data_IF_111124856028
#
_entry.id   IF_111124856028
#
_cell.length_a   1.000
_cell.length_b   1.000
_cell.length_c   1.000
_cell.angle_alpha   90.00
_cell.angle_beta   90.00
_cell.angle_gamma   90.00
#
_symmetry.space_group_name_H-M   'P 1'
#
loop_
_entity.id
_entity.type
_entity.pdbx_description
1 polymer ?
#
# COMPACT_ATOMS: atom_id res chain seq x y z
N UNK A 1 19.74 19.84 9.78
CA UNK A 1 18.65 20.26 9.68
C UNK A 1 17.10 20.19 10.79
N UNK A 2 16.34 21.06 10.89
CA UNK A 2 15.33 20.68 12.15
C UNK A 2 14.68 19.48 11.79
N UNK A 3 14.52 18.43 13.11
CA UNK A 3 13.77 17.83 13.66
C UNK A 3 11.98 17.88 13.23
N UNK A 4 11.74 17.36 11.96
CA UNK A 4 10.31 17.46 11.97
C UNK A 4 9.11 16.18 12.69
N UNK A 5 8.21 16.65 12.96
CA UNK A 5 7.07 15.88 13.82
C UNK A 5 6.76 14.60 13.29
N UNK A 6 7.34 14.50 11.91
CA UNK A 6 7.54 13.08 11.08
C UNK A 6 8.58 12.30 11.32
N UNK A 7 9.55 13.23 11.57
CA UNK A 7 10.66 11.96 12.00
C UNK A 7 10.56 11.74 13.61
N UNK A 8 9.99 12.78 14.89
CA UNK A 8 9.37 11.75 15.59
C UNK A 8 8.75 10.85 15.68
N UNK A 9 7.86 10.70 14.56
CA UNK A 9 6.60 9.56 14.59
C UNK A 9 7.41 8.41 14.04
N UNK A 10 8.50 8.47 13.38
CA UNK A 10 9.22 7.34 12.53
C UNK A 10 10.47 7.00 13.70
N UNK A 11 10.81 8.10 14.67
CA UNK A 11 11.62 7.64 15.95
C UNK A 11 10.50 6.27 16.86
N UNK A 12 9.57 6.45 16.88
CA UNK A 12 8.31 6.22 17.28
C UNK A 12 8.34 4.19 16.84
N UNK A 13 8.73 4.01 15.76
CA UNK A 13 7.99 3.05 14.83
C UNK A 13 7.26 3.26 13.60
N UNK A 14 6.88 4.36 13.55
CA UNK A 14 5.97 4.09 12.18
C UNK A 14 6.52 4.59 11.32
N UNK A 15 6.63 3.95 10.36
CA UNK A 15 7.37 4.36 9.05
C UNK A 15 6.08 5.59 7.91
N UNK A 16 6.77 7.03 7.93
CA UNK A 16 6.17 7.88 7.02
C UNK A 16 5.60 7.59 5.17
N UNK A 17 4.62 7.08 5.16
CA UNK A 17 4.02 7.20 3.29
C UNK A 17 3.99 8.27 3.06
N UNK A 18 4.46 8.84 1.69
CA UNK A 18 3.44 9.48 1.03
C UNK A 18 2.26 9.14 -0.07
N UNK A 19 1.00 9.36 0.01
CA UNK A 19 -0.27 8.64 -0.77
C UNK A 19 -0.14 9.65 -2.17
N UNK A 20 0.85 9.67 -2.73
CA UNK A 20 0.45 10.72 -3.85
C UNK A 20 1.99 10.00 -4.86
N UNK A 21 2.35 10.18 -6.27
CA UNK A 21 2.85 9.74 -6.61
C UNK A 21 3.01 10.59 -8.43
N UNK A 22 3.92 11.17 -8.57
CA UNK A 22 3.73 12.13 -10.17
C UNK A 22 4.77 12.12 -10.47
N UNK A 23 5.18 12.07 -11.77
CA UNK A 23 6.08 12.77 -12.68
C UNK A 23 6.71 14.10 -12.28
N UNK A 24 5.90 14.75 -12.01
CA UNK A 24 6.29 16.41 -11.81
C UNK A 24 7.13 16.44 -10.49
N UNK A 25 6.62 15.33 -9.12
CA UNK A 25 7.14 15.71 -7.72
C UNK A 25 8.70 14.60 -7.73
N UNK A 26 8.60 13.71 -9.18
CA UNK A 26 10.06 12.70 -9.35
C UNK A 26 10.58 14.03 -9.75
N UNK A 27 10.42 14.45 -10.99
CA UNK A 27 11.29 15.48 -11.60
C UNK A 27 11.70 16.89 -10.71
N UNK A 28 11.03 17.37 -10.26
CA UNK A 28 11.44 18.53 -9.46
C UNK A 28 12.08 18.27 -8.25
N UNK A 29 12.37 16.80 -7.43
CA UNK A 29 12.79 16.81 -6.95
C UNK A 29 11.65 16.52 -5.11
N UNK A 30 11.05 16.96 -5.69
CA UNK A 30 9.99 16.95 -4.33
C UNK A 30 9.38 15.69 -3.60
N UNK A 31 10.03 14.64 -3.99
CA UNK A 31 9.67 13.23 -3.46
C UNK A 31 11.25 13.27 -2.64
N UNK A 32 12.08 13.33 -3.31
CA UNK A 32 13.72 13.17 -2.82
C UNK A 32 13.69 14.09 -1.65
N UNK A 33 12.65 15.39 -1.90
CA UNK A 33 12.59 16.72 -0.16
C UNK A 33 11.80 16.25 0.92
N UNK A 34 11.05 15.49 0.31
CA UNK A 34 10.29 14.92 1.48
C UNK A 34 10.60 13.45 2.35
N UNK A 35 12.18 12.85 1.75
CA UNK A 35 12.45 11.75 1.79
C UNK A 35 13.53 12.45 3.03
N UNK A 36 14.03 13.32 2.65
CA UNK A 36 15.37 13.97 3.82
C UNK A 36 14.97 15.21 4.66
N UNK A 37 13.70 15.93 4.19
CA UNK A 37 12.69 16.61 5.18
C UNK A 37 11.93 16.44 6.06
N UNK A 38 11.30 15.21 6.13
CA UNK A 38 9.85 14.79 6.31
C UNK A 38 10.08 13.38 6.75
N UNK A 39 11.29 12.62 6.74
CA UNK A 39 11.42 10.77 6.83
C UNK A 39 10.33 10.10 6.09
N UNK A 40 10.31 10.12 4.66
CA UNK A 40 9.22 9.73 4.06
C UNK A 40 9.87 8.80 3.14
N UNK A 41 9.72 7.79 3.66
CA UNK A 41 10.44 6.49 3.46
C UNK A 41 9.58 4.91 2.90
N UNK A 42 8.10 5.61 1.92
CA UNK A 42 7.44 4.90 0.97
C UNK A 42 6.73 5.65 0.22
N UNK A 43 6.16 5.03 -0.53
CA UNK A 43 4.88 6.08 -1.74
C UNK A 43 4.02 4.76 -2.02
N UNK A 44 2.60 5.03 -1.98
CA UNK A 44 1.61 5.01 -2.67
C UNK A 44 1.03 5.52 -3.56
N UNK A 45 0.65 4.73 -5.10
CA UNK A 45 -0.29 5.07 -6.08
C UNK A 45 -1.43 4.76 -6.25
N UNK A 46 -2.80 5.33 -6.55
CA UNK A 46 -3.76 4.25 -7.34
C UNK A 46 -4.23 5.10 -8.81
N UNK A 47 -5.16 4.39 -8.91
CA UNK A 47 -5.51 4.95 -10.45
C UNK A 47 -6.12 6.29 -10.16
N UNK A 48 -6.94 6.76 -9.32
CA UNK A 48 -7.16 8.36 -9.35
C UNK A 48 -6.16 9.26 -8.83
N UNK A 49 -5.10 9.51 -8.32
CA UNK A 49 -3.84 9.57 -8.15
C UNK A 49 -3.29 9.99 -10.02
N UNK A 50 -2.88 8.49 -10.39
CA UNK A 50 -2.65 8.74 -11.72
C UNK A 50 -2.95 9.40 -12.59
N UNK A 51 -5.13 9.44 -12.52
CA UNK A 51 -5.28 10.43 -13.63
C UNK A 51 -5.14 11.43 -13.64
N UNK A 52 -5.05 12.25 -12.13
CA UNK A 52 -5.14 13.30 -11.84
C UNK A 52 -3.69 14.27 -12.50
N UNK A 53 -2.84 13.01 -12.39
CA UNK A 53 -1.36 13.40 -12.48
C UNK A 53 -1.11 13.50 -14.00
N UNK A 54 -1.42 12.32 -15.04
CA UNK A 54 -1.83 12.37 -16.20
C UNK A 54 -2.46 13.13 -16.88
N UNK A 55 -3.63 14.03 -16.46
CA UNK A 55 -4.45 14.98 -16.88
C UNK A 55 -4.05 16.61 -16.50
N UNK A 56 -2.48 16.64 -16.27
CA UNK A 56 -1.90 17.43 -15.61
C UNK A 56 -1.14 18.14 -16.29
N UNK A 57 -0.66 18.72 -16.66
CA UNK A 57 0.04 19.45 -17.22
C UNK A 57 0.53 18.45 -19.00
N UNK A 58 1.59 18.70 -19.06
CA UNK A 58 2.15 18.11 -20.84
C UNK A 58 3.76 17.27 -20.37
N UNK A 59 3.77 16.96 -19.35
CA UNK A 59 4.78 16.36 -18.73
C UNK A 59 4.98 14.45 -19.46
N UNK A 60 3.90 14.29 -19.77
CA UNK A 60 3.58 12.55 -20.40
C UNK A 60 3.06 12.90 -21.54
N UNK A 61 2.94 13.83 -22.78
CA UNK A 61 2.81 13.85 -23.89
C UNK A 61 3.78 13.24 -24.47
N UNK A 62 5.32 13.50 -24.42
CA UNK A 62 6.67 12.68 -25.01
C UNK A 62 5.84 11.36 -25.14
N UNK A 63 6.02 10.58 -23.98
CA UNK A 63 5.92 9.27 -24.00
C UNK A 63 4.25 8.49 -24.19
N UNK A 64 3.59 9.51 -23.96
CA UNK A 64 2.62 9.05 -24.34
C UNK A 64 2.82 8.97 -26.21
N UNK A 65 2.67 9.78 -26.86
CA UNK A 65 2.90 9.44 -28.66
C UNK A 65 3.60 8.72 -28.46
N UNK A 66 5.00 8.25 -27.72
CA UNK A 66 5.83 6.60 -27.96
C UNK A 66 4.87 5.08 -28.01
N UNK A 67 3.88 5.66 -26.83
CA UNK A 67 3.11 4.40 -26.30
C UNK A 67 2.00 3.80 -27.69
N UNK A 68 1.52 5.12 -27.86
CA UNK A 68 0.66 5.32 -29.10
C UNK A 68 1.09 4.69 -30.13
N UNK A 69 2.60 4.77 -30.51
CA UNK A 69 2.80 3.99 -31.93
C UNK A 69 3.03 2.66 -31.75
N UNK A 70 2.51 1.69 -30.55
CA UNK A 70 2.61 0.20 -29.99
C UNK A 70 1.69 -0.34 -29.47
N UNK A 71 0.34 0.69 -28.47
CA UNK A 71 -0.93 0.37 -28.53
C UNK A 71 -1.95 1.27 -28.46
N UNK A 72 -2.98 0.77 -29.08
CA UNK A 72 -4.30 1.58 -28.92
C UNK A 72 -4.88 1.26 -27.71
N UNK A 73 -4.99 0.21 -27.03
CA UNK A 73 -5.72 -0.39 -25.62
C UNK A 73 -5.15 0.87 -24.59
N UNK A 74 -6.37 1.48 -24.06
CA UNK A 74 -6.15 2.40 -23.30
C UNK A 74 -5.86 1.90 -21.75
N UNK A 75 -5.68 0.26 -21.29
CA UNK A 75 -5.11 0.12 -19.81
C UNK A 75 -3.40 -0.69 -20.28
N UNK A 76 -3.27 -0.43 -21.38
CA UNK A 76 -1.71 -0.47 -21.56
C UNK A 76 -0.94 0.11 -21.68
N UNK A 77 -2.00 1.27 -22.26
CA UNK A 77 -1.12 2.72 -22.27
C UNK A 77 -1.16 2.96 -20.96
N UNK A 78 -2.08 3.45 -20.61
CA UNK A 78 -2.03 3.57 -18.87
C UNK A 78 -0.32 2.87 -18.15
N UNK A 79 -0.49 1.96 -18.27
CA UNK A 79 0.25 0.88 -17.11
C UNK A 79 1.18 1.16 -17.83
N UNK A 80 2.05 1.43 -19.17
CA UNK A 80 3.29 1.64 -19.86
C UNK A 80 3.77 3.50 -19.16
N UNK A 81 2.67 4.13 -19.17
CA UNK A 81 3.29 5.67 -18.37
C UNK A 81 3.32 5.46 -17.18
N UNK A 82 2.80 4.75 -16.22
CA UNK A 82 2.67 4.62 -15.18
C UNK A 82 3.60 3.66 -14.92
N UNK A 83 4.37 2.48 -15.21
CA UNK A 83 5.37 1.87 -15.05
C UNK A 83 6.50 2.83 -15.03
N UNK A 84 7.21 3.44 -15.67
CA UNK A 84 8.28 4.24 -15.60
C UNK A 84 8.42 5.25 -14.71
N UNK A 85 7.23 6.02 -14.18
CA UNK A 85 7.30 6.92 -12.57
C UNK A 85 7.58 5.68 -11.59
N UNK A 86 7.16 4.74 -12.02
CA UNK A 86 6.76 3.09 -10.68
C UNK A 86 8.26 3.00 -10.35
N UNK A 87 8.91 2.74 -11.62
CA UNK A 87 10.39 2.17 -11.83
C UNK A 87 11.20 3.61 -11.19
N UNK A 88 11.26 4.97 -11.69
CA UNK A 88 11.95 6.01 -11.03
C UNK A 88 11.87 5.70 -9.59
N UNK A 89 10.36 5.94 -8.97
CA UNK A 89 10.38 5.74 -7.31
C UNK A 89 11.00 4.78 -7.02
N UNK A 90 10.63 3.75 -7.94
CA UNK A 90 11.62 2.75 -6.48
C UNK A 90 13.12 2.58 -6.48
N UNK A 91 13.65 2.94 -7.79
CA UNK A 91 14.83 3.56 -8.07
C UNK A 91 15.71 4.58 -7.02
N UNK A 92 14.59 5.48 -7.03
CA UNK A 92 15.00 6.81 -5.91
C UNK A 92 14.72 6.53 -4.53
N UNK A 93 14.06 5.23 -3.95
CA UNK A 93 13.78 4.83 -2.65
C UNK A 93 14.44 3.58 -2.61
N UNK A 94 15.50 3.14 -3.67
CA UNK A 94 16.14 1.87 -3.28
C UNK A 94 17.47 2.53 -2.20
N UNK A 95 17.96 3.33 -1.31
CA UNK A 95 19.00 3.55 -0.48
C UNK A 95 18.09 3.20 0.88
N UNK A 96 16.56 3.61 0.46
CA UNK A 96 15.92 3.30 1.99
C UNK A 96 16.04 2.03 2.21
N UNK A 97 15.24 1.48 1.16
CA UNK A 97 15.41 -0.23 1.17
C UNK A 97 16.35 -1.16 1.41
N UNK A 98 17.41 -0.68 1.19
CA UNK A 98 19.06 -1.54 1.29
C UNK A 98 18.96 -1.26 2.95
N UNK A 99 18.94 -0.26 3.09
CA UNK A 99 19.53 0.49 4.81
C UNK A 99 18.43 -0.12 5.47
N UNK A 100 17.20 -0.66 5.39
CA UNK A 100 16.19 -0.97 5.96
C UNK A 100 15.82 -2.51 6.21
N UNK A 101 16.93 -3.18 5.39
CA UNK A 101 16.67 -4.39 5.05
C UNK A 101 15.82 -5.16 4.40
N UNK A 102 14.98 -4.14 3.64
CA UNK A 102 14.03 -4.19 2.56
C UNK A 102 12.17 -4.29 3.28
N UNK A 103 12.56 -3.68 5.11
CA UNK A 103 11.05 -3.17 5.50
C UNK A 103 10.52 -1.83 4.63
N UNK A 104 11.47 -0.85 4.69
CA UNK A 104 11.06 0.38 4.24
C UNK A 104 11.39 0.26 2.79
N UNK A 105 11.46 1.49 2.22
CA UNK A 105 11.82 1.93 0.51
C UNK A 105 10.98 1.53 0.13
N UNK A 106 9.09 1.31 0.36
CA UNK A 106 8.91 0.17 -1.18
C UNK A 106 7.81 1.49 -1.65
N UNK A 107 7.33 0.75 -2.86
CA UNK A 107 6.51 1.78 -3.83
C UNK A 107 5.17 0.86 -4.60
N UNK A 108 4.10 1.51 -4.57
CA UNK A 108 3.11 0.50 -4.17
C UNK A 108 2.36 0.98 -5.88
N UNK A 109 2.31 0.16 -6.40
CA UNK A 109 1.51 0.18 -7.96
C UNK A 109 -0.07 -1.01 -7.83
N UNK A 110 -1.03 -0.21 -8.13
CA UNK A 110 -2.13 -0.95 -7.98
C UNK A 110 -2.60 -1.91 -9.26
N UNK A 111 -3.15 -2.97 -9.44
CA UNK A 111 -3.86 -3.90 -9.63
C UNK A 111 -5.19 -2.73 -10.85
N UNK A 112 -5.72 -3.14 -12.13
CA UNK A 112 -7.00 -2.68 -12.55
C UNK A 112 -8.05 -3.00 -11.80
N UNK A 113 -8.79 -2.15 -11.43
CA UNK A 113 -10.01 -2.06 -10.52
C UNK A 113 -10.85 -3.10 -10.78
N UNK A 114 -11.09 -3.10 -12.39
CA UNK A 114 -11.67 -4.03 -12.90
C UNK A 114 -11.93 -5.69 -12.66
N UNK A 115 -10.64 -5.86 -12.44
CA UNK A 115 -10.25 -7.57 -11.97
C UNK A 115 -10.62 -7.90 -10.55
N UNK A 116 -11.14 -6.85 -9.66
CA UNK A 116 -11.39 -6.78 -8.41
C UNK A 116 -11.64 -8.13 -7.79
N UNK A 117 -12.34 -8.77 -8.69
CA UNK A 117 -13.28 -10.00 -8.32
C UNK A 117 -13.23 -11.09 -9.16
N UNK A 118 -11.83 -11.16 -9.90
CA UNK A 118 -11.63 -12.21 -10.81
C UNK A 118 -10.21 -12.29 -9.95
N UNK A 119 -10.20 -13.70 -9.35
CA UNK A 119 -8.58 -13.84 -8.40
C UNK A 119 -8.10 -14.50 -9.60
N UNK A 120 -8.18 -15.11 -10.58
CA UNK A 120 -7.01 -15.33 -11.43
C UNK A 120 -6.39 -14.46 -12.30
N UNK A 121 -7.18 -13.45 -13.06
CA UNK A 121 -6.88 -12.33 -13.67
C UNK A 121 -6.11 -11.07 -12.67
N UNK A 122 -6.44 -10.64 -11.56
CA UNK A 122 -5.80 -10.17 -10.05
C UNK A 122 -4.26 -11.02 -10.57
N UNK A 123 -4.04 -12.04 -9.91
CA UNK A 123 -3.01 -12.71 -9.87
C UNK A 123 -1.97 -12.64 -11.17
N UNK A 124 -3.06 -12.62 -11.94
CA UNK A 124 -1.83 -12.72 -13.28
C UNK A 124 -1.61 -11.17 -13.85
N UNK A 125 -2.16 -9.96 -13.55
CA UNK A 125 -1.94 -9.21 -13.85
C UNK A 125 -1.09 -8.34 -12.23
N UNK A 126 -0.98 -8.71 -11.34
CA UNK A 126 -0.11 -9.31 -10.30
C UNK A 126 1.40 -9.40 -10.20
N UNK A 127 1.54 -10.23 -11.23
CA UNK A 127 2.68 -11.48 -12.10
C UNK A 127 3.16 -10.21 -12.99
N UNK A 128 2.25 -10.13 -13.77
CA UNK A 128 2.63 -9.05 -15.05
C UNK A 128 3.50 -7.94 -14.75
N UNK A 129 2.93 -7.26 -13.44
CA UNK A 129 3.34 -5.66 -13.26
C UNK A 129 4.51 -5.87 -12.01
N UNK A 130 4.79 -6.83 -11.67
CA UNK A 130 6.12 -7.33 -11.05
C UNK A 130 7.25 -7.27 -12.07
N UNK A 131 6.70 -8.41 -12.99
CA UNK A 131 7.65 -8.47 -14.28
C UNK A 131 8.09 -7.16 -14.79
N UNK A 132 6.91 -6.39 -15.08
CA UNK A 132 7.22 -5.40 -15.95
C UNK A 132 7.98 -4.44 -15.05
N UNK A 133 7.66 -3.95 -13.95
CA UNK A 133 8.60 -2.73 -13.40
C UNK A 133 10.27 -2.82 -12.91
N UNK A 134 10.11 -4.37 -12.54
CA UNK A 134 11.38 -4.90 -12.28
C UNK A 134 12.05 -4.83 -10.93
N UNK A 135 11.70 -4.10 -10.02
CA UNK A 135 12.24 -3.67 -9.12
C UNK A 135 12.10 -4.68 -7.82
N UNK A 136 13.31 -4.26 -6.47
CA UNK A 136 12.75 -5.56 -5.38
C UNK A 136 11.71 -5.08 -4.15
N UNK A 137 11.93 -3.61 -4.25
CA UNK A 137 11.15 -2.70 -3.66
C UNK A 137 9.57 -2.11 -4.17
N UNK A 138 9.16 -3.01 -4.95
CA UNK A 138 7.86 -2.70 -5.86
C UNK A 138 6.75 -3.16 -4.82
N UNK A 139 5.62 -3.64 -4.14
CA UNK A 139 4.67 -3.51 -3.91
C UNK A 139 3.35 -3.76 -5.25
N UNK A 140 2.69 -4.99 -5.65
CA UNK A 140 1.55 -4.76 -5.97
C UNK A 140 0.57 -4.78 -5.15
N UNK A 141 -0.56 -3.76 -5.69
CA UNK A 141 -2.17 -3.35 -4.58
C UNK A 141 -2.78 -4.09 -5.08
N UNK A 142 -3.20 -5.04 -4.25
CA UNK A 142 -4.64 -6.00 -4.59
C UNK A 142 -5.57 -5.87 -3.60
N UNK A 143 -6.62 -5.32 -4.19
CA UNK A 143 -8.01 -5.27 -2.96
C UNK A 143 -8.29 -5.95 -1.92
N UNK A 144 -8.67 -5.86 -1.11
CA UNK A 144 -9.31 -7.00 -0.18
C UNK A 144 -10.70 -7.38 -0.17
N UNK A 145 -11.10 -7.93 -1.26
CA UNK A 145 -12.57 -8.53 -1.81
C UNK A 145 -11.86 -9.76 -1.19
N UNK A 146 -13.25 -10.64 -1.45
CA UNK A 146 -13.35 -12.13 -1.07
C UNK A 146 -12.37 -13.07 -2.25
N UNK A 147 -12.64 -12.68 -3.59
CA UNK A 147 -11.48 -13.41 -4.24
C UNK A 147 -10.26 -12.85 -4.09
N UNK A 148 -10.18 -11.42 -4.15
CA UNK A 148 -8.73 -10.61 -3.92
C UNK A 148 -7.97 -11.45 -3.09
N UNK A 149 -8.32 -12.19 -1.97
CA UNK A 149 -7.94 -13.03 -0.92
C UNK A 149 -7.10 -14.11 -1.34
N UNK A 150 -8.17 -14.96 -2.22
CA UNK A 150 -7.02 -15.68 -2.52
C UNK A 150 -5.53 -15.20 -4.29
N UNK A 151 -5.82 -14.47 -4.40
CA UNK A 151 -4.71 -13.94 -5.64
C UNK A 151 -3.99 -13.36 -4.56
N UNK A 152 -4.12 -12.79 -3.77
CA UNK A 152 -3.44 -12.46 -2.36
C UNK A 152 -2.13 -13.46 -2.05
N UNK A 153 -2.99 -14.53 -1.33
CA UNK A 153 -2.16 -15.35 -0.85
C UNK A 153 -1.18 -16.13 -2.34
N UNK A 154 -1.88 -16.44 -3.44
CA UNK A 154 -1.01 -16.81 -4.57
C UNK A 154 0.08 -15.70 -5.05
N UNK A 155 -0.03 -14.70 -5.14
CA UNK A 155 0.57 -14.00 -5.10
C UNK A 155 2.05 -13.90 -4.19
N UNK A 156 1.38 -14.06 -2.90
CA UNK A 156 2.75 -14.23 -1.70
C UNK A 156 3.74 -15.62 -1.98
N UNK A 157 2.55 -16.70 -2.16
CA UNK A 157 3.56 -17.74 -2.49
C UNK A 157 4.28 -18.08 -3.85
N UNK A 158 3.82 -17.03 -4.64
CA UNK A 158 4.68 -17.04 -5.67
C UNK A 158 5.45 -16.34 -5.62
N UNK A 159 6.40 -15.66 -4.19
CA UNK A 159 7.39 -14.45 -3.66
C UNK A 159 7.03 -12.79 -4.43
N UNK A 160 6.12 -13.01 -4.69
CA UNK A 160 4.99 -11.59 -5.28
C UNK A 160 4.78 -10.37 -3.52
N UNK A 161 6.12 -9.66 -2.84
CA UNK A 161 5.41 -8.68 -2.33
C UNK A 161 4.02 -7.71 -2.50
N UNK A 162 3.47 -7.63 -1.72
CA UNK A 162 1.79 -7.23 -1.92
C UNK A 162 1.76 -6.09 -0.68
N UNK A 163 0.68 -4.95 -1.58
CA UNK A 163 -0.08 -4.38 -0.78
C UNK A 163 -1.25 -4.40 -0.79
N UNK A 164 -1.61 -4.42 0.90
CA UNK A 164 -3.44 -5.73 0.35
C UNK A 164 -4.27 -4.22 1.05
N UNK A 165 -4.94 -4.23 -0.46
CA UNK A 165 -6.18 -2.44 0.35
C UNK A 165 -7.54 -2.64 0.31
N UNK A 166 -7.99 -1.68 0.56
CA UNK A 166 -9.73 -1.17 0.83
C UNK A 166 -9.85 -2.30 1.93
N UNK A 167 -8.74 -2.06 3.56
CA UNK A 167 -9.71 -3.12 4.29
C UNK A 167 -9.92 -2.06 5.13
N UNK A 168 -11.31 -2.02 5.70
CA UNK A 168 -12.22 -1.46 6.39
C UNK A 168 -12.70 -2.28 7.84
N UNK A 169 -12.99 -3.72 8.15
CA UNK A 169 -13.65 -4.57 8.99
C UNK A 169 -12.15 -5.04 9.45
N UNK A 170 -12.48 -5.32 10.65
CA UNK A 170 -11.83 -6.68 11.59
C UNK A 170 -11.82 -7.99 10.97
N UNK A 171 -12.92 -8.45 10.75
CA UNK A 171 -13.27 -9.36 9.81
C UNK A 171 -12.05 -9.51 8.48
N UNK A 172 -12.63 -8.76 7.80
CA UNK A 172 -11.21 -8.14 6.80
C UNK A 172 -10.11 -8.57 7.28
N UNK A 173 -9.13 -7.66 7.93
CA UNK A 173 -8.38 -7.41 8.42
C UNK A 173 -8.05 -9.04 8.87
N UNK A 174 -8.72 -9.88 9.75
CA UNK A 174 -8.20 -11.31 10.09
C UNK A 174 -7.80 -12.23 8.81
N UNK A 175 -9.10 -11.93 7.87
CA UNK A 175 -8.79 -12.66 7.11
C UNK A 175 -7.65 -12.79 5.63
N UNK A 176 -7.38 -11.07 6.10
CA UNK A 176 -6.55 -10.95 4.99
C UNK A 176 -5.13 -11.09 5.52
N UNK A 177 -4.60 -11.17 7.12
CA UNK A 177 -3.40 -11.68 7.74
C UNK A 177 -3.75 -13.20 7.76
N UNK A 178 -4.62 -13.94 7.27
CA UNK A 178 -4.75 -15.46 7.71
C UNK A 178 -4.00 -15.81 5.99
N UNK A 179 -4.41 -15.00 4.65
CA UNK A 179 -4.08 -15.13 3.87
C UNK A 179 -2.85 -14.79 3.59
N UNK A 180 -2.13 -14.00 4.19
CA UNK A 180 -0.92 -13.92 4.52
C UNK A 180 0.49 -14.65 5.01
N UNK A 181 -0.51 -15.16 5.92
CA UNK A 181 0.57 -16.56 6.59
C UNK A 181 0.57 -17.77 5.65
N UNK A 182 -0.66 -17.89 4.96
CA UNK A 182 -0.52 -19.29 4.28
C UNK A 182 -0.16 -19.01 3.14
N UNK A 183 0.09 -17.84 2.00
CA UNK A 183 1.07 -17.25 1.32
C UNK A 183 2.49 -17.83 1.28
N UNK A 184 2.96 -17.04 2.90
CA UNK A 184 4.48 -17.20 3.41
C UNK A 184 4.59 -18.81 3.61
N UNK A 185 3.64 -19.60 4.06
CA UNK A 185 4.12 -21.04 4.23
C UNK A 185 4.42 -21.42 3.08
N UNK A 186 3.13 -21.42 1.76
CA UNK A 186 3.72 -22.23 0.66
C UNK A 186 4.87 -21.56 -0.12
N UNK A 187 4.90 -20.74 0.10
CA UNK A 187 6.51 -19.95 -0.26
C UNK A 187 7.68 -20.80 0.25
N UNK A 188 7.75 -20.64 1.27
CA UNK A 188 8.64 -21.65 2.32
C UNK A 188 8.69 -23.34 1.93
N UNK A 189 7.13 -23.51 1.62
CA UNK A 189 7.03 -24.99 1.58
C UNK A 189 7.81 -25.37 0.38
N UNK A 190 7.82 -24.46 -0.67
CA UNK A 190 8.05 -24.73 -2.06
C UNK A 190 9.66 -23.83 -2.33
N UNK A 191 10.00 -23.95 -1.22
CA UNK A 191 11.86 -23.79 -1.35
C UNK A 191 12.29 -22.22 -1.34
N UNK A 192 11.11 -21.10 -1.04
CA UNK A 192 11.46 -19.69 -1.22
C UNK A 192 11.84 -19.51 -0.18
N UNK A 193 12.91 -18.20 -0.15
CA UNK A 193 13.33 -17.70 1.43
C UNK A 193 12.35 -16.72 1.96
N UNK A 194 12.26 -16.71 2.94
CA UNK A 194 10.77 -15.97 3.40
C UNK A 194 11.09 -14.40 3.61
N UNK A 195 12.10 -14.09 4.09
CA UNK A 195 12.67 -12.70 3.54
C UNK A 195 12.40 -12.03 2.91
N UNK A 196 12.66 -12.87 1.23
CA UNK A 196 12.36 -11.86 0.22
C UNK A 196 10.57 -11.81 -0.13
N UNK A 197 10.10 -11.95 0.77
CA UNK A 197 8.57 -11.62 0.23
C UNK A 197 8.47 -10.83 1.74
N UNK A 198 7.56 -9.88 1.28
CA UNK A 198 6.69 -8.60 2.15
C UNK A 198 5.24 -8.66 2.26
N UNK A 199 4.76 -7.55 3.72
CA UNK A 199 3.22 -7.22 2.79
C UNK A 199 3.23 -6.56 3.79
N UNK A 200 2.09 -5.14 3.19
CA UNK A 200 1.20 -4.36 4.28
C UNK A 200 -0.26 -4.55 4.39
N UNK A 201 -0.38 -4.59 4.90
CA UNK A 201 -2.46 -4.37 5.12
C UNK A 201 -2.78 -2.74 5.34
N UNK A 202 -3.35 -2.20 4.36
CA UNK A 202 -4.12 -0.45 4.19
C UNK A 202 -5.20 -0.68 4.76
N UNK A 203 -5.02 -0.32 5.81
CA UNK A 203 -6.60 -0.44 6.35
C UNK A 203 -7.14 0.83 6.91
N UNK A 204 -8.22 1.25 6.26
CA UNK A 204 -8.55 2.97 5.92
C UNK A 204 -9.16 3.10 7.28
N UNK A 205 -9.04 4.17 7.65
CA UNK A 205 -9.45 5.30 9.17
C UNK A 205 -10.72 6.04 8.56
N UNK A 206 -10.35 7.30 7.73
CA UNK A 206 -11.06 8.06 7.83
C UNK A 206 -12.43 8.20 7.39
N UNK A 207 -12.62 7.54 6.09
CA UNK A 207 -13.92 6.84 5.61
C UNK A 207 -15.01 6.30 6.46
N UNK A 208 -14.28 5.56 7.80
CA UNK A 208 -15.71 5.01 8.96
C UNK A 208 -16.02 5.51 9.64
N UNK A 209 -14.78 7.00 10.01
CA UNK A 209 -15.79 8.01 10.84
C UNK A 209 -16.78 9.08 9.99
N UNK A 210 -16.45 9.29 8.41
CA UNK A 210 -17.28 9.96 7.61
C UNK A 210 -18.49 8.89 7.24
N UNK A 211 -18.94 7.75 7.93
CA UNK A 211 -20.06 6.80 7.49
C UNK A 211 -20.48 7.01 8.74
N UNK A 212 -19.49 6.48 9.63
CA UNK A 212 -20.34 6.37 11.30
C UNK A 212 -20.84 7.58 11.86
N UNK A 213 -20.10 8.91 11.54
CA UNK A 213 -20.62 10.42 12.29
C UNK A 213 -21.99 10.51 11.18
N UNK A 214 -22.11 10.46 10.13
CA UNK A 214 -23.61 10.34 9.19
C UNK A 214 -24.49 9.36 10.19
N UNK A 215 -24.41 8.23 10.29
CA UNK A 215 -25.80 7.59 11.20
C UNK A 215 -25.56 8.08 12.81
N UNK A 216 -24.90 8.45 13.67
CA UNK A 216 -24.51 8.85 14.58
C UNK A 216 -25.23 10.16 15.03
N UNK A 217 -25.69 10.89 13.96
CA UNK A 217 -26.14 12.37 13.78
C UNK A 217 -27.42 11.69 13.36
N UNK A 218 -27.68 11.03 12.04
CA UNK A 218 -29.13 10.33 12.31
C UNK A 218 -29.97 9.53 13.35
N UNK A 219 -29.18 9.38 14.46
CA UNK A 219 -29.55 9.04 15.49
C UNK A 219 -29.28 9.86 17.02
N UNK A 220 -28.71 11.16 16.78
CA UNK A 220 -28.92 12.21 17.87
C UNK A 220 -27.83 12.38 18.79
N UNK A 221 -26.37 11.35 18.40
CA UNK A 221 -25.44 10.67 18.77
C UNK A 221 -24.14 10.91 18.33
N UNK A 222 -24.11 12.86 18.00
CA UNK A 222 -22.78 13.63 17.75
C UNK A 222 -22.14 13.36 19.03
N UNK A 223 -22.09 13.09 19.93
CA UNK A 223 -21.37 13.10 21.30
C UNK A 223 -20.08 11.87 20.97
N UNK A 224 -20.35 11.25 20.20
CA UNK A 224 -19.45 9.86 19.84
C UNK A 224 -18.74 10.18 18.50
N UNK A 225 -19.18 11.37 17.50
CA UNK A 225 -18.53 11.66 16.60
C UNK A 225 -16.60 11.69 16.12
N UNK A 226 -16.47 10.72 15.38
CA UNK A 226 -15.06 11.07 15.13
C UNK A 226 -14.19 9.85 15.95
N UNK A 227 -14.98 9.22 16.92
CA UNK A 227 -14.13 8.50 17.97
C UNK A 227 -14.03 6.84 16.47
N UNK A 228 -14.84 6.34 15.86
CA UNK A 228 -14.80 4.94 15.41
C UNK A 228 -14.05 4.58 14.37
N UNK A 229 -13.23 5.69 13.39
CA UNK A 229 -11.86 5.06 12.59
C UNK A 229 -11.13 4.91 13.53
N UNK A 230 -10.37 5.64 14.85
CA UNK A 230 -9.00 5.50 15.34
C UNK A 230 -9.69 4.14 16.04
N UNK A 231 -10.75 4.09 16.86
CA UNK A 231 -11.25 2.56 17.98
C UNK A 231 -11.05 1.42 17.29
N UNK A 232 -11.43 1.34 15.31
CA UNK A 232 -11.41 0.44 14.40
C UNK A 232 -9.74 0.01 14.34
N UNK A 233 -9.18 1.39 14.05
CA UNK A 233 -7.51 0.85 13.71
C UNK A 233 -6.81 0.30 15.30
N UNK A 234 -6.92 0.83 16.20
CA UNK A 234 -6.56 0.09 17.08
C UNK A 234 -7.21 -1.14 17.62
N UNK A 235 -8.08 -1.74 17.44
CA UNK A 235 -8.87 -3.12 17.19
C UNK A 235 -7.65 -3.75 16.41
N UNK A 236 -7.80 -3.59 15.22
CA UNK A 236 -7.01 -4.27 14.00
C UNK A 236 -5.61 -4.35 14.34
N UNK A 237 -4.89 -3.10 14.87
CA UNK A 237 -3.73 -3.34 15.36
C UNK A 237 -3.28 -4.57 17.02
N UNK A 238 -3.99 -4.74 17.98
CA UNK A 238 -4.55 -5.92 18.56
C UNK A 238 -4.64 -7.20 18.13
N UNK A 239 -5.46 -7.53 17.05
CA UNK A 239 -5.19 -8.57 15.89
C UNK A 239 -3.94 -8.83 15.15
N UNK A 240 -3.56 -7.61 15.19
CA UNK A 240 -2.13 -8.24 13.84
C UNK A 240 -1.26 -8.64 15.11
N UNK A 241 -1.25 -7.96 16.33
CA UNK A 241 -0.21 -8.44 17.91
C UNK A 241 -0.72 -9.81 18.09
N UNK A 242 -2.00 -10.34 18.11
CA UNK A 242 -2.00 -11.65 17.87
C UNK A 242 -1.73 -12.61 17.41
N UNK A 243 -1.93 -12.36 16.02
CA UNK A 243 -1.78 -13.30 14.82
C UNK A 243 -0.19 -13.07 14.52
N UNK A 244 0.49 -12.14 14.78
CA UNK A 244 2.54 -12.00 14.52
C UNK A 244 3.16 -12.25 15.71
N UNK A 245 2.42 -12.46 16.85
CA UNK A 245 2.63 -12.70 18.23
C UNK A 245 2.39 -14.67 18.54
N UNK A 246 1.66 -15.10 17.53
CA UNK A 246 1.04 -16.59 17.74
C UNK A 246 2.41 -17.75 17.40
N UNK A 247 2.02 -18.67 18.12
CA UNK A 247 3.41 -19.72 17.68
C UNK A 247 3.55 -20.22 15.71
N UNK A 248 2.45 -19.98 15.31
CA UNK A 248 2.47 -20.43 13.79
C UNK A 248 3.64 -19.42 13.13
N UNK A 249 2.93 -18.06 13.37
CA UNK A 249 3.75 -16.88 12.85
C UNK A 249 5.38 -17.02 13.42
N UNK A 250 5.46 -17.17 14.56
CA UNK A 250 7.24 -17.28 15.34
C UNK A 250 7.77 -18.57 14.62
N UNK A 251 7.42 -19.45 14.00
CA UNK A 251 8.37 -20.43 13.27
C UNK A 251 8.25 -19.97 11.69
N UNK A 252 7.68 -19.48 11.19
CA UNK A 252 8.19 -18.41 10.05
C UNK A 252 8.80 -17.14 10.37
N UNK A 253 8.77 -16.85 11.25
CA UNK A 253 9.30 -15.76 11.42
C UNK A 253 11.21 -16.02 11.76
N UNK A 254 11.37 -17.21 12.17
CA UNK A 254 12.42 -18.07 12.75
C UNK A 254 13.16 -17.98 11.31
N UNK A 255 12.54 -18.27 10.44
CA UNK A 255 12.48 -19.04 9.31
C UNK A 255 12.99 -17.39 8.23
N UNK A 256 12.95 -16.24 9.12
CA UNK A 256 13.15 -15.14 8.27
C UNK A 256 11.92 -14.11 7.31
N UNK A 257 10.93 -14.94 8.11
CA UNK A 257 9.24 -13.82 7.40
C UNK A 257 9.42 -12.88 8.54
N UNK A 258 8.89 -11.81 7.46
CA UNK A 258 8.47 -10.43 8.16
C UNK A 258 7.50 -10.30 8.49
N UNK A 259 6.46 -9.63 9.47
CA UNK A 259 5.09 -9.43 9.78
C UNK A 259 4.41 -9.07 8.77
N UNK A 260 3.04 -9.16 8.28
CA UNK A 260 2.46 -8.03 7.50
C UNK A 260 1.88 -7.08 8.32
N UNK A 261 2.60 -5.82 8.38
CA UNK A 261 2.55 -4.65 8.94
C UNK A 261 1.22 -4.03 8.38
N UNK A 262 0.54 -3.43 9.83
CA UNK A 262 -0.82 -2.85 9.46
C UNK A 262 -0.31 -0.94 8.60
N UNK A 263 -0.98 -0.59 7.30
CA UNK A 263 -0.61 0.51 7.02
C UNK A 263 -1.90 1.40 6.94
N UNK A 264 -1.90 2.30 7.70
CA UNK A 264 -2.91 3.38 8.30
C UNK A 264 -2.95 4.15 6.71
N UNK A 265 -4.21 3.59 6.33
CA UNK A 265 -4.63 4.40 5.05
C UNK A 265 -6.19 5.26 5.02
N UNK A 266 -5.83 6.04 4.04
CA UNK A 266 -6.80 7.91 4.00
C UNK A 266 -6.86 8.34 5.66
N UNK A 267 -5.72 8.50 6.13
CA UNK A 267 -5.94 9.18 7.37
C UNK A 267 -5.31 10.90 7.23
N UNK A 268 -6.10 11.70 5.67
CA UNK A 268 -6.40 13.32 6.27
C UNK A 268 -8.12 12.69 6.72
N UNK A 269 -7.96 13.80 7.20
CA UNK A 269 -9.70 14.09 7.80
C UNK A 269 -10.04 14.70 6.64
N UNK A 270 -11.70 14.62 6.93
CA UNK A 270 -12.96 14.58 6.36
C UNK A 270 -13.65 15.53 6.52
N UNK A 271 -13.63 16.22 8.18
CA UNK A 271 -14.64 16.81 8.24
C UNK A 271 -13.77 18.03 8.49
N UNK A 272 -14.01 18.93 8.66
CA UNK A 272 -13.08 20.71 9.23
C UNK A 272 -13.19 20.62 10.41
N UNK A 273 -14.34 20.18 11.57
CA UNK A 273 -14.61 20.37 12.55
C UNK A 273 -12.73 19.76 13.60
N UNK A 274 -12.77 18.49 12.85
CA UNK A 274 -11.45 17.86 13.47
C UNK A 274 -10.24 18.27 13.01
N UNK A 275 -9.06 18.07 13.78
CA UNK A 275 -7.73 18.45 13.75
C UNK A 275 -7.07 17.66 12.37
N UNK A 276 -6.80 18.42 11.56
CA UNK A 276 -5.63 17.56 10.67
C UNK A 276 -4.99 16.33 10.83
N UNK A 277 -4.19 17.00 11.91
CA UNK A 277 -3.81 16.31 12.55
C UNK A 277 -4.11 14.84 13.65
N UNK A 278 -5.43 14.40 13.11
CA UNK A 278 -6.32 13.46 14.10
C UNK A 278 -5.86 12.28 14.27
N UNK A 279 -5.84 11.49 12.85
CA UNK A 279 -5.18 10.19 12.59
C UNK A 279 -3.89 9.88 12.52
#
# INVERSE_FOLDING_TARGET
MATSRLHELSAQGVSVWVDSLSREMLGTGELAQLMRDDAVVGVTSNPTIFEKALSAGDRYDEQLREVLEHTSDRKKAFFSLAVDDIRAACDLLLPVWTRTDGVDGRVSLEVDPELAYDRDATFEQATTLHALVDRPNLFVKIPATIPGLGAIEDSIAAGRSINVTLIFSLERHAAVAEAYVRGVERFVADGGNAHDVSSVASFFVSRVDTEADRRLTEAGREDLAGKLGIANAKLAYQQYSTVFGGGRWLALADAGARPQRCLWASTSTKNPAYRDVMY
#
